data_IF_040706326853
#
_entry.id   IF_040706326853
#
_cell.length_a   1.000
_cell.length_b   1.000
_cell.length_c   1.000
_cell.angle_alpha   90.00
_cell.angle_beta   90.00
_cell.angle_gamma   90.00
#
_symmetry.space_group_name_H-M   'P 1'
#
loop_
_entity.id
_entity.type
_entity.pdbx_description
1 polymer ?
#
# COMPACT_ATOMS: atom_id res chain seq x y z
N UNK A 1 24.42 10.12 5.44
CA UNK A 1 23.49 11.20 4.80
C UNK A 1 22.17 10.33 4.51
N UNK A 2 21.37 10.67 5.32
CA UNK A 2 19.98 10.26 4.95
C UNK A 2 18.89 11.66 4.38
N UNK A 3 18.78 11.30 2.96
CA UNK A 3 18.15 12.42 2.38
C UNK A 3 16.80 11.78 1.74
N UNK A 4 15.57 12.65 2.33
CA UNK A 4 13.84 11.96 1.65
C UNK A 4 13.77 13.37 1.36
N UNK A 5 13.18 13.16 -0.49
CA UNK A 5 12.89 14.27 -1.56
C UNK A 5 11.24 13.79 -1.70
N UNK A 6 10.85 13.93 -0.62
CA UNK A 6 9.00 13.89 -0.55
C UNK A 6 8.21 15.58 -1.70
N UNK A 7 7.01 14.90 -1.96
CA UNK A 7 6.81 15.74 -2.54
C UNK A 7 5.80 16.29 -1.98
N UNK A 8 5.07 16.09 -1.05
CA UNK A 8 3.99 16.93 -0.05
C UNK A 8 4.39 16.89 1.69
N UNK A 9 4.99 15.68 2.07
CA UNK A 9 5.96 16.28 3.29
C UNK A 9 6.86 17.04 3.08
N UNK A 10 7.66 17.40 4.28
CA UNK A 10 9.00 18.54 4.31
C UNK A 10 9.94 17.42 4.07
N UNK A 11 10.92 18.11 3.14
CA UNK A 11 12.46 17.49 2.55
C UNK A 11 13.16 17.91 3.87
N UNK A 12 14.21 16.93 4.17
CA UNK A 12 15.16 16.84 5.16
C UNK A 12 16.33 15.86 4.29
N UNK A 13 17.32 16.56 4.72
CA UNK A 13 18.76 16.30 4.59
C UNK A 13 19.56 15.61 5.79
N UNK A 14 19.77 14.63 6.47
CA UNK A 14 20.34 14.85 7.98
C UNK A 14 21.89 14.08 7.42
N UNK A 15 22.76 13.87 8.07
CA UNK A 15 24.55 13.49 8.15
C UNK A 15 24.16 12.31 9.62
N UNK A 16 24.73 11.49 9.02
CA UNK A 16 25.20 10.69 10.01
C UNK A 16 26.28 10.33 10.40
N UNK A 17 27.65 10.89 11.09
CA UNK A 17 29.12 10.57 10.89
C UNK A 17 29.22 9.55 12.39
N UNK A 18 28.51 9.72 13.18
CA UNK A 18 28.48 8.68 14.57
C UNK A 18 28.09 7.40 13.79
N UNK A 19 28.78 6.40 14.37
CA UNK A 19 28.41 5.03 14.40
C UNK A 19 27.21 4.88 15.73
N UNK A 20 25.97 4.52 15.72
CA UNK A 20 25.16 4.28 16.25
C UNK A 20 24.11 5.89 16.28
N UNK A 21 24.35 6.71 15.80
CA UNK A 21 23.23 7.67 15.74
C UNK A 21 22.00 7.57 15.27
N UNK A 22 21.13 8.14 16.08
CA UNK A 22 19.56 7.89 15.28
C UNK A 22 18.93 9.39 15.30
N UNK A 23 18.24 9.42 14.42
CA UNK A 23 17.56 10.09 14.02
C UNK A 23 16.21 10.03 14.13
N UNK A 24 14.81 10.53 14.62
CA UNK A 24 13.74 10.71 14.50
C UNK A 24 13.30 11.95 13.33
N UNK A 25 12.52 11.42 12.28
CA UNK A 25 11.59 12.40 11.77
C UNK A 25 9.77 11.76 11.68
N UNK A 26 9.43 12.09 12.26
CA UNK A 26 7.92 12.24 11.55
C UNK A 26 7.00 12.87 10.47
N UNK A 27 6.41 12.17 9.85
CA UNK A 27 5.82 12.10 8.36
C UNK A 27 4.57 12.63 8.86
N UNK A 28 3.75 13.52 8.54
CA UNK A 28 2.70 13.90 8.81
C UNK A 28 1.63 13.75 7.96
N UNK A 29 1.83 13.33 6.58
CA UNK A 29 0.74 13.59 5.77
C UNK A 29 0.89 12.38 4.90
N UNK A 30 0.12 11.72 4.08
CA UNK A 30 0.05 10.05 3.53
C UNK A 30 0.46 10.52 2.52
N UNK A 31 1.90 9.66 1.32
CA UNK A 31 2.66 10.08 0.95
C UNK A 31 3.05 8.68 0.61
N UNK A 32 2.91 7.96 -0.87
CA UNK A 32 3.61 7.18 -1.33
C UNK A 32 4.65 6.62 -1.54
N UNK A 33 5.38 6.24 -1.39
CA UNK A 33 6.64 5.95 -1.67
C UNK A 33 7.86 7.20 -2.03
N UNK A 34 7.87 8.09 -0.77
CA UNK A 34 8.69 8.58 -0.57
C UNK A 34 10.04 8.55 -0.67
N UNK A 35 11.06 9.19 -1.76
CA UNK A 35 12.26 8.85 -1.99
C UNK A 35 12.98 9.16 -0.99
N UNK A 36 14.37 8.56 -0.80
CA UNK A 36 15.35 8.61 -0.01
C UNK A 36 16.65 8.27 -0.79
N UNK A 37 17.55 8.74 -0.24
CA UNK A 37 18.89 8.72 -1.08
C UNK A 37 20.28 9.19 -0.35
N UNK A 38 21.24 9.28 -0.47
CA UNK A 38 22.35 9.27 -0.21
C UNK A 38 23.10 10.29 -0.68
N UNK A 39 23.16 11.64 -0.13
CA UNK A 39 24.11 12.58 -1.19
C UNK A 39 25.89 11.98 -1.41
N UNK A 40 26.09 11.56 -0.64
CA UNK A 40 27.61 10.81 -0.28
C UNK A 40 27.86 9.62 -1.22
N UNK A 41 26.60 9.01 -1.16
CA UNK A 41 26.88 7.13 -1.74
C UNK A 41 25.69 7.19 -2.59
N UNK A 42 26.01 7.23 -3.86
CA UNK A 42 24.81 7.24 -5.17
C UNK A 42 24.17 5.72 -4.84
N UNK A 43 24.72 4.95 -4.46
CA UNK A 43 24.14 3.42 -4.42
C UNK A 43 23.43 2.94 -3.42
N UNK A 44 23.20 3.93 -2.58
CA UNK A 44 22.23 3.82 -1.35
C UNK A 44 20.78 4.47 -1.49
N UNK A 45 19.79 4.22 -1.54
CA UNK A 45 18.68 4.46 -2.03
C UNK A 45 17.36 3.50 -1.29
N UNK A 46 16.43 4.29 -1.01
CA UNK A 46 15.10 3.33 -0.57
C UNK A 46 13.82 4.14 -0.39
N UNK A 47 12.66 3.48 -0.61
CA UNK A 47 11.17 4.47 -0.34
C UNK A 47 10.42 3.63 0.51
N UNK A 48 9.69 4.90 0.92
CA UNK A 48 8.96 4.85 2.21
C UNK A 48 7.94 5.14 2.05
N UNK A 49 6.65 3.93 2.52
CA UNK A 49 5.10 4.36 2.10
C UNK A 49 4.93 4.97 3.38
N UNK A 50 4.10 5.95 3.45
CA UNK A 50 3.48 6.98 4.58
C UNK A 50 1.97 6.71 4.42
N UNK A 51 1.15 5.87 4.84
CA UNK A 51 -0.22 5.05 4.73
C UNK A 51 -0.66 5.49 5.99
N UNK A 52 -2.65 5.95 5.47
CA UNK A 52 -3.29 6.07 6.72
C UNK A 52 -4.31 4.89 7.19
N UNK A 53 -3.41 3.82 6.48
CA UNK A 53 -4.53 2.73 6.69
C UNK A 53 -3.28 1.26 6.97
N UNK A 54 -3.66 0.15 7.15
CA UNK A 54 -2.66 -0.61 7.24
C UNK A 54 -2.50 -1.77 6.06
N UNK A 55 -3.41 -1.55 5.27
CA UNK A 55 -3.44 -2.22 3.73
C UNK A 55 -2.47 -2.25 3.06
N UNK A 56 -1.49 -2.96 2.98
CA UNK A 56 -0.14 -2.94 1.85
C UNK A 56 0.22 -4.44 1.98
N UNK A 57 0.95 -4.47 0.52
CA UNK A 57 1.31 -5.97 0.04
C UNK A 57 2.95 -5.37 -0.86
N UNK A 58 3.53 -6.15 -0.63
CA UNK A 58 4.78 -6.37 -1.43
C UNK A 58 4.62 -7.44 -2.42
N UNK A 59 4.51 -7.55 -3.91
CA UNK A 59 4.10 -8.30 -4.66
C UNK A 59 5.31 -9.04 -4.69
N UNK A 60 5.28 -11.13 -4.87
CA UNK A 60 6.51 -11.57 -5.61
C UNK A 60 6.90 -11.29 -6.97
N UNK A 61 7.70 -12.34 -6.88
CA UNK A 61 8.58 -12.85 -8.45
C UNK A 61 7.44 -12.72 -9.87
N UNK A 62 6.23 -13.19 -9.24
CA UNK A 62 5.21 -12.96 -10.29
C UNK A 62 4.76 -11.81 -10.24
N UNK A 63 4.65 -10.82 -9.81
CA UNK A 63 4.32 -9.82 -9.27
C UNK A 63 2.74 -9.67 -9.18
N UNK A 64 2.60 -11.07 -8.32
CA UNK A 64 1.18 -11.23 -7.41
C UNK A 64 1.35 -10.79 -6.09
N UNK A 65 0.18 -9.96 -5.17
CA UNK A 65 0.42 -9.74 -4.21
C UNK A 65 -0.87 -10.12 -3.63
N UNK A 66 -1.13 -10.11 -2.62
CA UNK A 66 -2.17 -10.43 -1.72
C UNK A 66 -2.45 -9.40 -0.26
N UNK A 67 -3.96 -9.04 -0.07
CA UNK A 67 -4.05 -7.82 0.58
C UNK A 67 -5.17 -8.62 1.99
N UNK A 68 -5.07 -9.22 2.77
CA UNK A 68 -5.48 -9.86 3.65
C UNK A 68 -6.24 -9.22 4.57
N UNK A 69 -7.63 -9.67 5.29
CA UNK A 69 -8.49 -8.49 5.74
C UNK A 69 -9.31 -7.43 5.17
N UNK A 70 -9.07 -7.15 4.15
CA UNK A 70 -9.42 -6.24 3.21
C UNK A 70 -11.22 -6.82 3.44
N UNK A 71 -11.97 -5.50 3.89
CA UNK A 71 -13.49 -5.41 4.64
C UNK A 71 -13.98 -5.37 2.84
N UNK A 72 -15.43 -6.13 2.89
CA UNK A 72 -16.11 -5.60 1.92
C UNK A 72 -16.29 -3.67 1.73
N UNK A 73 -16.41 -3.93 -0.08
CA UNK A 73 -16.14 -2.09 -0.23
C UNK A 73 -15.55 -2.24 -1.32
N UNK A 74 -15.77 -0.86 -2.03
CA UNK A 74 -15.12 -0.25 -3.35
C UNK A 74 -13.78 0.16 -2.98
N UNK A 75 -12.57 -0.04 -3.59
CA UNK A 75 -11.20 0.48 -3.55
C UNK A 75 -10.84 1.34 -4.22
N UNK A 76 -9.84 1.74 -4.57
CA UNK A 76 -8.85 2.29 -5.44
C UNK A 76 -7.86 1.42 -4.96
N UNK A 77 -6.71 0.43 -5.75
CA UNK A 77 -5.46 0.17 -5.13
C UNK A 77 -4.38 1.10 -6.58
N UNK A 78 -3.46 1.37 -5.51
CA UNK A 78 -2.33 1.79 -6.14
C UNK A 78 -0.99 1.16 -6.40
N UNK A 79 -0.82 0.51 -7.45
CA UNK A 79 1.23 -0.19 -7.38
C UNK A 79 1.58 0.71 -7.74
N UNK A 80 2.66 1.00 -6.94
CA UNK A 80 4.31 1.52 -7.64
C UNK A 80 5.22 0.77 -7.57
N UNK A 81 5.94 1.20 -8.65
CA UNK A 81 7.48 0.65 -9.21
C UNK A 81 8.27 1.55 -9.57
N UNK A 82 9.59 1.54 -8.74
CA UNK A 82 10.69 2.51 -8.94
C UNK A 82 10.89 3.39 -9.95
N UNK A 83 10.86 2.27 -11.58
CA UNK A 83 11.24 3.01 -12.82
C UNK A 83 10.12 3.47 -13.45
N UNK A 84 8.62 2.75 -13.24
CA UNK A 84 7.36 3.15 -13.91
C UNK A 84 6.78 3.63 -13.21
N UNK A 85 6.79 4.20 -12.11
CA UNK A 85 5.95 5.06 -11.42
C UNK A 85 4.31 4.39 -10.75
N UNK A 86 3.35 5.21 -10.43
CA UNK A 86 2.30 4.46 -9.85
C UNK A 86 1.21 4.09 -11.14
N UNK A 87 0.44 3.17 -11.17
CA UNK A 87 -0.65 3.10 -11.97
C UNK A 87 -1.85 2.64 -10.69
N UNK A 88 -3.32 2.98 -11.00
CA UNK A 88 -4.34 2.45 -9.94
C UNK A 88 -5.24 2.24 -10.93
N UNK A 89 -6.52 1.01 -10.18
CA UNK A 89 -7.59 0.21 -10.45
C UNK A 89 -8.36 0.41 -9.21
N UNK A 90 -9.40 0.49 -9.62
CA UNK A 90 -10.54 0.26 -8.75
C UNK A 90 -10.62 -1.26 -8.78
N UNK A 91 -11.11 -1.90 -7.16
CA UNK A 91 -11.10 -3.21 -7.57
C UNK A 91 -12.84 -3.22 -5.86
N UNK A 92 -13.79 -3.81 -6.20
CA UNK A 92 -14.92 -3.83 -5.18
C UNK A 92 -14.84 -5.29 -4.67
N UNK A 93 -14.38 -5.75 -3.39
CA UNK A 93 -14.37 -6.76 -2.80
C UNK A 93 -15.89 -7.09 -1.95
N UNK A 94 -16.43 -7.87 -2.50
CA UNK A 94 -18.17 -8.17 -1.93
C UNK A 94 -18.07 -8.61 -1.09
N UNK A 95 -19.06 -8.48 -0.49
CA UNK A 95 -19.25 -9.49 0.85
C UNK A 95 -19.82 -10.82 0.08
N UNK A 96 -19.02 -11.64 0.70
CA UNK A 96 -19.37 -13.29 0.38
C UNK A 96 -20.89 -13.25 1.30
N UNK A 97 -21.57 -13.97 0.82
CA UNK A 97 -23.15 -14.12 1.64
C UNK A 97 -22.29 -15.11 1.76
N UNK A 98 -22.60 -15.77 3.48
CA UNK A 98 -22.74 -17.12 3.98
C UNK A 98 -24.07 -17.95 3.82
N UNK A 99 -23.78 -18.72 2.23
CA UNK A 99 -24.90 -19.56 2.22
C UNK A 99 -24.28 -21.00 3.50
N UNK A 100 -25.37 -21.09 4.46
CA UNK A 100 -25.03 -22.19 5.49
C UNK A 100 -25.24 -23.22 5.17
N UNK A 101 -24.41 -23.76 4.07
CA UNK A 101 -24.54 -25.40 3.52
C UNK A 101 -22.75 -25.87 3.86
N UNK A 102 -22.89 -26.34 4.69
CA UNK A 102 -21.78 -27.79 4.57
C UNK A 102 -20.18 -27.34 5.07
N UNK A 103 -19.58 -26.54 6.28
CA UNK A 103 -17.71 -26.07 6.73
C UNK A 103 -17.11 -26.30 5.49
N UNK A 104 -17.11 -24.63 5.62
CA UNK A 104 -15.57 -24.49 5.86
C UNK A 104 -15.32 -23.02 5.52
N UNK A 105 -14.75 -22.13 6.71
CA UNK A 105 -15.13 -20.38 7.03
C UNK A 105 -13.17 -20.32 6.22
N UNK A 106 -13.27 -19.92 5.07
CA UNK A 106 -12.07 -19.79 4.07
C UNK A 106 -12.03 -17.92 4.87
N UNK A 107 -10.77 -17.72 5.50
CA UNK A 107 -10.22 -16.37 5.49
C UNK A 107 -10.14 -15.61 4.41
N UNK A 108 -10.96 -14.84 3.91
CA UNK A 108 -10.89 -14.39 2.31
C UNK A 108 -10.40 -13.41 2.06
N UNK A 109 -9.07 -13.29 1.46
CA UNK A 109 -8.44 -12.07 1.32
C UNK A 109 -8.45 -11.73 -0.18
N UNK A 110 -8.27 -10.50 -0.19
CA UNK A 110 -7.81 -10.21 -1.83
C UNK A 110 -6.69 -10.65 -2.77
N UNK A 111 -7.16 -11.88 -3.74
CA UNK A 111 -5.90 -12.36 -4.16
C UNK A 111 -6.03 -11.47 -5.34
N UNK A 112 -4.89 -10.89 -6.11
CA UNK A 112 -4.89 -9.81 -7.36
C UNK A 112 -3.74 -10.07 -8.22
N UNK A 113 -3.98 -10.69 -9.31
CA UNK A 113 -2.73 -10.52 -10.06
C UNK A 113 -2.77 -9.02 -11.44
N UNK A 114 -1.68 -8.28 -11.00
CA UNK A 114 -2.15 -7.46 -12.36
C UNK A 114 -2.66 -7.50 -13.49
N UNK A 115 -3.32 -6.66 -14.31
CA UNK A 115 -3.16 -7.34 -15.97
C UNK A 115 -2.00 -7.06 -17.10
N UNK A 116 -0.83 -6.64 -16.27
CA UNK A 116 0.17 -6.04 -17.12
C UNK A 116 1.21 -7.50 -16.46
N UNK A 117 1.55 -7.93 -17.23
CA UNK A 117 2.62 -8.65 -17.26
C UNK A 117 4.42 -7.39 -16.87
N UNK A 118 4.84 -7.52 -16.25
CA UNK A 118 5.76 -6.66 -15.91
C UNK A 118 6.67 -7.22 -16.95
N UNK A 119 7.44 -5.97 -18.18
CA UNK A 119 8.21 -6.63 -18.78
C UNK A 119 9.54 -6.88 -18.07
N UNK A 120 10.42 -8.38 -18.28
CA UNK A 120 11.05 -9.42 -17.48
C UNK A 120 12.36 -8.60 -16.66
N UNK A 121 11.83 -7.26 -15.76
CA UNK A 121 13.30 -6.56 -15.94
C UNK A 121 13.28 -6.91 -14.02
N UNK A 122 13.78 -7.73 -13.66
CA UNK A 122 14.31 -7.76 -11.92
C UNK A 122 13.52 -7.70 -10.82
N UNK A 123 13.06 -8.66 -10.52
CA UNK A 123 13.09 -9.01 -8.98
C UNK A 123 12.29 -7.70 -8.03
N UNK A 124 11.64 -6.70 -8.59
CA UNK A 124 11.29 -5.22 -7.77
C UNK A 124 9.72 -5.64 -7.75
N UNK A 125 9.63 -5.95 -6.42
CA UNK A 125 8.53 -5.61 -5.44
C UNK A 125 7.31 -4.24 -6.07
N UNK A 126 5.98 -4.27 -5.74
CA UNK A 126 5.09 -4.01 -6.20
C UNK A 126 4.28 -3.54 -4.65
N UNK A 127 4.53 -2.26 -4.61
CA UNK A 127 3.49 -2.02 -3.39
C UNK A 127 2.27 -1.51 -3.50
N UNK A 128 1.27 -2.52 -3.29
CA UNK A 128 -0.44 -2.52 -3.35
C UNK A 128 -0.80 -1.25 -2.42
N UNK A 129 -1.04 -0.40 -2.01
CA UNK A 129 -1.91 0.08 -0.77
C UNK A 129 -3.17 0.81 -1.75
N UNK A 130 -3.92 1.23 -0.46
CA UNK A 130 -5.48 1.81 -0.78
C UNK A 130 -5.50 3.32 -0.66
N UNK A 131 -5.94 3.87 -2.10
CA UNK A 131 -5.91 5.65 -1.85
C UNK A 131 -6.94 5.88 -1.22
N UNK A 132 -7.81 4.98 -0.89
CA UNK A 132 -9.96 5.45 -0.27
C UNK A 132 -10.07 4.45 0.58
N UNK A 133 -10.58 4.12 1.76
CA UNK A 133 -11.32 3.74 2.92
C UNK A 133 -12.85 3.73 1.86
N UNK A 134 -13.39 3.02 2.26
CA UNK A 134 -14.89 2.12 1.22
C UNK A 134 -15.61 3.28 1.87
N UNK A 135 -16.82 3.78 1.39
CA UNK A 135 -17.93 4.78 1.36
C UNK A 135 -18.61 4.04 2.94
N UNK A 136 -18.94 4.92 4.01
CA UNK A 136 -19.12 4.51 4.97
C UNK A 136 -20.69 3.63 4.99
N UNK A 137 -21.02 2.16 5.56
CA UNK A 137 -21.94 1.76 5.16
C UNK A 137 -23.34 2.45 5.20
N UNK A 138 -23.90 2.52 4.68
CA UNK A 138 -25.32 3.34 4.55
C UNK A 138 -26.18 2.17 5.53
N UNK A 139 -26.39 2.62 6.75
CA UNK A 139 -27.57 1.48 7.41
C UNK A 139 -28.77 2.71 7.14
N UNK A 140 -29.82 1.92 5.87
CA UNK A 140 -30.92 1.76 5.89
C UNK A 140 -31.44 1.63 7.20
N UNK A 141 -31.70 2.60 8.14
CA UNK A 141 -32.87 2.44 8.86
C UNK A 141 -34.08 1.82 8.43
N UNK A 142 -34.28 0.32 9.15
CA UNK A 142 -35.47 -0.29 9.06
C UNK A 142 -36.70 0.57 9.92
N UNK A 143 -37.98 1.04 8.45
CA UNK A 143 -39.01 1.57 9.40
C UNK A 143 -39.60 0.34 10.55
N UNK A 144 -39.50 0.35 11.44
CA UNK A 144 -40.75 -0.60 12.20
C UNK A 144 -40.08 -1.23 13.27
N UNK A 145 -39.27 -0.22 14.59
CA UNK A 145 -40.08 -1.12 15.67
C UNK A 145 -41.15 -0.42 16.30
N UNK A 146 -42.37 -0.47 16.80
CA UNK A 146 -43.50 -0.28 17.37
C UNK A 146 -43.02 -0.53 18.96
#
# INVERSE_FOLDING_TARGET
>A
NIHAVPKTNSEFNTGQPIQGMKTTHTFTTKEVMVPFKCDVHGWMNAYVGVLDHPYYAVSDASGAFELKSLPPGTYTIEAWHERLGATTQSVTRRRRRTSHQGGQVGLGGLLASPPWRPPLLGKKCFTASLSSSPPAPSFSSWPGAS
#
